data_IF_001630899049
#
_entry.id   IF_001630899049
#
_cell.length_a   1.000
_cell.length_b   1.000
_cell.length_c   1.000
_cell.angle_alpha   90.00
_cell.angle_beta   90.00
_cell.angle_gamma   90.00
#
_symmetry.space_group_name_H-M   'P 1'
#
loop_
_entity.id
_entity.type
_entity.pdbx_description
1 polymer ?
#
# COMPACT_ATOMS: atom_id res chain seq x y z
N UNK A 1 30.88 3.72 -41.21
CA UNK A 1 31.40 3.50 -39.81
C UNK A 1 30.34 3.82 -39.72
N UNK A 2 29.41 3.04 -38.69
CA UNK A 2 29.61 2.10 -37.59
C UNK A 2 28.98 3.60 -36.57
N UNK A 3 28.26 2.94 -35.89
CA UNK A 3 28.24 3.26 -34.35
C UNK A 3 26.73 5.02 -34.30
N UNK A 4 26.32 4.96 -33.95
CA UNK A 4 25.65 4.30 -32.41
C UNK A 4 24.24 4.11 -32.66
N UNK A 5 24.24 3.10 -32.47
CA UNK A 5 22.90 2.59 -31.41
C UNK A 5 22.59 2.67 -29.90
N UNK A 6 21.92 4.32 -29.87
CA UNK A 6 21.79 4.57 -28.25
C UNK A 6 20.63 3.42 -28.09
N UNK A 7 21.31 2.30 -27.29
CA UNK A 7 20.69 1.32 -26.47
C UNK A 7 20.29 3.27 -25.54
N UNK A 8 18.73 2.70 -26.07
CA UNK A 8 17.71 3.27 -24.75
C UNK A 8 17.56 2.12 -23.18
N UNK A 9 19.31 2.11 -22.69
CA UNK A 9 19.21 1.65 -21.34
C UNK A 9 18.54 2.16 -20.49
N UNK A 10 17.10 2.01 -20.65
CA UNK A 10 16.38 2.66 -19.80
C UNK A 10 16.66 1.06 -18.37
N UNK A 11 17.16 0.72 -17.34
CA UNK A 11 16.91 0.08 -16.89
C UNK A 11 15.27 -0.82 -17.18
N UNK A 12 15.42 -2.17 -17.18
CA UNK A 12 13.69 -3.01 -16.76
C UNK A 12 13.82 -2.78 -15.60
N UNK A 13 13.06 -1.55 -14.87
CA UNK A 13 12.91 -1.22 -13.80
C UNK A 13 11.77 -2.07 -13.61
N UNK A 14 11.70 -3.52 -13.00
CA UNK A 14 11.13 -4.44 -13.23
C UNK A 14 9.74 -3.88 -12.38
N UNK A 15 8.91 -3.17 -13.36
CA UNK A 15 7.24 -3.18 -12.74
C UNK A 15 6.82 -3.97 -11.88
N UNK A 16 7.53 -4.44 -10.69
CA UNK A 16 7.27 -5.41 -9.38
C UNK A 16 5.58 -4.97 -9.75
N UNK A 17 4.71 -5.53 -9.70
CA UNK A 17 3.14 -5.85 -9.94
C UNK A 17 2.90 -5.50 -8.46
N UNK A 18 3.06 -3.79 -7.97
CA UNK A 18 2.53 -2.68 -7.05
C UNK A 18 1.33 -2.92 -7.60
N UNK A 19 -0.05 -3.53 -6.84
CA UNK A 19 -1.00 -3.26 -6.09
C UNK A 19 -1.13 -1.68 -6.73
N UNK A 20 -1.97 -1.03 -7.17
CA UNK A 20 -1.75 0.48 -7.50
C UNK A 20 -1.94 1.03 -6.35
N UNK A 21 -2.02 2.27 -5.76
CA UNK A 21 -2.57 3.04 -4.44
C UNK A 21 -4.05 2.97 -4.72
N UNK A 22 -4.70 2.47 -3.38
CA UNK A 22 -5.84 2.36 -3.72
C UNK A 22 -6.42 3.65 -3.50
N UNK A 23 -7.76 4.21 -4.25
CA UNK A 23 -8.12 5.06 -4.76
C UNK A 23 -8.65 6.15 -3.52
N UNK A 24 -9.24 5.13 -2.64
CA UNK A 24 -9.26 5.74 -0.95
C UNK A 24 -8.59 5.51 -0.22
N UNK A 25 -6.75 5.97 -1.02
CA UNK A 25 -5.66 5.97 -0.06
C UNK A 25 -4.89 7.18 -0.73
N UNK A 26 -3.78 7.58 0.27
CA UNK A 26 -2.74 8.15 -0.47
C UNK A 26 -1.70 7.40 -0.09
N UNK A 27 -0.68 7.16 -1.15
CA UNK A 27 0.38 6.28 -0.96
C UNK A 27 1.93 7.68 -1.10
N UNK A 28 2.63 7.29 -0.46
CA UNK A 28 3.99 7.90 -0.07
C UNK A 28 5.08 6.76 0.12
N UNK A 29 6.10 6.86 -1.18
CA UNK A 29 7.28 5.38 -0.67
C UNK A 29 6.66 4.29 -0.44
N UNK A 30 6.79 3.67 0.49
CA UNK A 30 6.43 2.31 1.44
C UNK A 30 5.12 2.78 2.20
N UNK A 31 4.25 3.87 2.90
CA UNK A 31 3.42 4.31 3.50
C UNK A 31 1.72 4.24 2.91
N UNK A 32 1.14 3.51 3.39
CA UNK A 32 0.06 4.38 2.50
C UNK A 32 -1.07 4.47 4.03
N UNK A 33 -1.76 5.97 3.50
CA UNK A 33 -2.55 6.87 4.45
C UNK A 33 -3.41 6.80 3.68
N UNK A 34 -4.74 5.77 4.67
CA UNK A 34 -6.14 5.86 4.40
C UNK A 34 -6.50 6.24 5.82
N UNK A 35 -6.37 7.56 6.58
CA UNK A 35 -6.90 8.03 7.31
C UNK A 35 -7.78 8.74 7.36
N UNK A 36 -8.81 9.14 7.91
CA UNK A 36 -10.19 10.52 7.95
C UNK A 36 -10.82 10.50 6.61
N UNK A 37 -11.28 8.88 6.65
CA UNK A 37 -11.94 8.61 5.11
C UNK A 37 -13.23 7.81 5.35
N UNK A 38 -13.65 8.18 6.88
CA UNK A 38 -14.52 7.13 7.19
C UNK A 38 -14.69 5.86 6.44
N UNK A 39 -14.20 5.27 6.78
CA UNK A 39 -13.93 3.86 6.14
C UNK A 39 -14.40 2.95 6.83
N UNK A 40 -15.25 1.58 6.67
CA UNK A 40 -15.89 0.91 7.32
C UNK A 40 -15.16 -0.47 6.78
N UNK A 41 -15.63 -1.20 7.31
CA UNK A 41 -14.70 -3.23 7.41
C UNK A 41 -15.04 -3.35 5.71
N UNK A 42 -16.06 -2.98 5.05
CA UNK A 42 -16.73 -3.24 3.59
C UNK A 42 -15.88 -2.42 2.71
N UNK A 43 -15.77 -1.31 2.93
CA UNK A 43 -15.28 -0.10 2.23
C UNK A 43 -13.84 -0.37 2.15
N UNK A 44 -12.66 -1.00 2.99
CA UNK A 44 -11.59 -0.80 3.61
C UNK A 44 -10.68 -1.77 1.97
N UNK A 45 -9.77 -1.50 1.35
CA UNK A 45 -9.51 -1.88 0.13
C UNK A 45 -8.52 -3.23 1.07
N UNK A 46 -8.22 -4.52 0.27
CA UNK A 46 -7.62 -5.83 0.93
C UNK A 46 -6.40 -5.68 0.39
N UNK A 47 -6.00 -5.26 -0.77
CA UNK A 47 -4.70 -4.97 -1.26
C UNK A 47 -4.16 -3.63 -1.13
N UNK A 48 -2.78 -3.58 -0.90
CA UNK A 48 -1.85 -2.70 -1.01
C UNK A 48 -0.87 -2.84 -2.48
N UNK A 49 -0.24 -1.94 -2.22
CA UNK A 49 1.36 -1.96 -2.97
C UNK A 49 2.24 -3.02 -2.01
N UNK A 50 2.87 -3.51 -3.25
CA UNK A 50 3.81 -4.41 -2.41
C UNK A 50 4.96 -3.74 -1.70
N UNK A 51 5.20 -4.03 -0.65
CA UNK A 51 6.01 -3.11 0.23
C UNK A 51 5.87 -2.65 0.94
N UNK A 52 4.71 -1.92 1.62
CA UNK A 52 4.11 -1.15 2.12
C UNK A 52 4.47 -1.39 3.34
N UNK A 53 5.39 -0.62 4.15
CA UNK A 53 5.77 -1.29 5.42
C UNK A 53 5.02 -0.56 6.68
N UNK A 54 4.31 0.88 6.16
CA UNK A 54 3.11 1.42 6.97
C UNK A 54 1.53 1.68 6.33
N UNK A 55 0.95 0.97 7.18
CA UNK A 55 -0.86 1.35 6.69
C UNK A 55 -1.46 2.21 7.81
N UNK A 56 -1.76 3.20 7.86
CA UNK A 56 -2.70 4.77 8.34
C UNK A 56 -3.71 4.43 8.53
N UNK A 57 -4.94 3.99 9.28
CA UNK A 57 -6.14 3.89 9.44
C UNK A 57 -7.08 4.55 10.50
N UNK A 58 -6.39 5.48 11.19
CA UNK A 58 -7.16 6.11 12.40
C UNK A 58 -7.67 7.32 11.60
N UNK A 59 -8.80 7.23 13.26
CA UNK A 59 -10.17 8.61 12.42
C UNK A 59 -10.97 7.95 11.43
N UNK A 60 -10.98 6.45 10.99
CA UNK A 60 -12.40 5.80 10.15
C UNK A 60 -13.37 4.79 11.05
N UNK A 61 -14.51 4.41 10.48
CA UNK A 61 -15.44 4.17 11.00
C UNK A 61 -15.23 2.31 11.00
N UNK A 62 -14.14 2.42 11.54
CA UNK A 62 -13.72 0.58 11.64
C UNK A 62 -14.03 -0.18 12.72
N UNK A 63 -14.85 -0.83 12.57
CA UNK A 63 -15.56 -1.63 13.76
C UNK A 63 -14.58 -3.01 13.89
N UNK A 64 -13.96 -3.30 12.95
CA UNK A 64 -13.08 -4.86 12.52
C UNK A 64 -12.47 -4.71 11.18
N UNK A 65 -11.13 -5.31 11.28
CA UNK A 65 -10.66 -5.37 10.15
C UNK A 65 -10.90 -6.46 9.50
N UNK A 66 -10.68 -6.62 7.81
CA UNK A 66 -11.54 -7.18 7.29
C UNK A 66 -10.10 -8.68 7.36
N UNK A 67 -10.48 -9.22 7.10
CA UNK A 67 -9.82 -11.17 6.59
C UNK A 67 -8.80 -10.88 5.62
N UNK A 68 -7.37 -11.24 5.74
CA UNK A 68 -6.81 -11.13 4.83
C UNK A 68 -5.85 -9.64 4.50
N UNK A 69 -6.62 -8.24 5.33
CA UNK A 69 -5.84 -7.38 5.52
C UNK A 69 -4.77 -7.79 5.93
N UNK A 70 -3.95 -8.22 7.37
CA UNK A 70 -3.20 -8.63 8.06
C UNK A 70 -2.03 -9.72 7.23
N UNK A 71 -2.83 -10.56 5.81
CA UNK A 71 -2.50 -11.45 5.10
C UNK A 71 -0.91 -10.57 4.68
N UNK A 72 -1.76 -9.77 4.05
CA UNK A 72 -1.13 -8.93 3.04
C UNK A 72 0.13 -7.91 3.40
N UNK A 73 0.28 -7.90 5.16
CA UNK A 73 1.13 -6.86 5.32
C UNK A 73 1.93 -8.16 6.48
N UNK A 74 3.79 -7.78 6.44
CA UNK A 74 4.38 -8.82 7.24
C UNK A 74 3.97 -8.44 8.70
N UNK A 75 4.15 -8.92 9.53
CA UNK A 75 3.85 -8.89 11.52
C UNK A 75 4.56 -7.84 11.79
N UNK A 76 5.58 -7.58 11.51
CA UNK A 76 6.71 -6.27 11.68
C UNK A 76 5.53 -4.86 11.37
N UNK A 77 4.73 -5.14 10.11
CA UNK A 77 4.66 -3.77 9.61
C UNK A 77 3.10 -3.35 10.62
N UNK A 78 2.20 -4.19 10.88
CA UNK A 78 1.20 -3.81 11.48
C UNK A 78 0.85 -3.46 12.86
N UNK A 79 2.24 -3.40 13.91
CA UNK A 79 2.37 -2.73 14.51
C UNK A 79 1.66 -1.55 14.77
N UNK A 80 1.95 -0.57 13.72
CA UNK A 80 0.98 0.48 13.53
C UNK A 80 -0.21 0.35 13.78
N UNK A 81 -0.48 -0.49 12.84
CA UNK A 81 -2.34 -0.97 13.17
C UNK A 81 -3.05 -0.55 14.39
N UNK A 82 -2.03 -1.08 15.38
CA UNK A 82 -2.29 -1.35 17.36
C UNK A 82 -2.70 0.21 17.88
N UNK A 83 -2.42 0.85 17.19
CA UNK A 83 -2.35 2.17 17.79
C UNK A 83 -3.66 2.70 17.34
N UNK A 84 -3.71 2.60 16.48
CA UNK A 84 -5.35 3.23 16.32
C UNK A 84 -6.47 2.00 16.92
N UNK A 85 -6.74 2.75 17.82
CA UNK A 85 -8.40 2.37 18.96
C UNK A 85 -9.45 1.80 17.85
N UNK A 86 -9.05 0.30 17.78
CA UNK A 86 -10.02 -0.33 17.15
C UNK A 86 -10.44 -1.57 18.28
#
# INVERSE_FOLDING_TARGET
>A
MKGFLLLCLLPLFGGQRSSACPHLCSCHDNQVDCSRRALTSSTLPTSFPAGTTSLRLHDNRLTSLPNGLLENLREDEYALLKDSSI
#
